data_IF_182670870302
#
_entry.id   IF_182670870302
#
_cell.length_a   1.000
_cell.length_b   1.000
_cell.length_c   1.000
_cell.angle_alpha   90.00
_cell.angle_beta   90.00
_cell.angle_gamma   90.00
#
_symmetry.space_group_name_H-M   'P 1'
#
loop_
_entity.id
_entity.type
_entity.pdbx_description
1 polymer ?
#
# COMPACT_ATOMS: atom_id res chain seq x y z
N UNK A 1 -13.44 9.74 24.75
CA UNK A 1 -11.77 9.43 24.33
C UNK A 1 -11.86 9.59 22.58
N UNK A 2 -11.18 10.77 22.37
CA UNK A 2 -10.84 10.79 20.72
C UNK A 2 -10.18 9.19 20.31
N UNK A 3 -10.55 8.68 19.64
CA UNK A 3 -9.67 7.63 18.60
C UNK A 3 -8.31 8.31 18.60
N UNK A 4 -6.57 7.40 19.12
CA UNK A 4 -5.93 7.94 18.37
C UNK A 4 -6.12 7.30 16.74
N UNK A 5 -6.23 8.13 15.87
CA UNK A 5 -5.42 7.69 14.42
C UNK A 5 -4.20 6.66 14.74
N UNK A 6 -4.05 5.91 14.10
CA UNK A 6 -2.60 4.92 13.94
C UNK A 6 -2.80 5.37 12.24
N UNK A 7 -2.21 5.78 12.13
CA UNK A 7 -1.59 6.44 11.04
C UNK A 7 -0.92 5.27 10.14
N UNK A 8 -1.08 3.75 10.25
CA UNK A 8 -0.40 3.38 9.02
C UNK A 8 0.08 4.31 8.15
N UNK A 9 1.34 4.65 8.41
CA UNK A 9 2.25 5.17 7.15
C UNK A 9 1.42 5.35 5.58
N UNK A 10 1.13 6.52 5.73
CA UNK A 10 1.61 7.09 4.14
C UNK A 10 2.52 6.57 3.52
N UNK A 11 2.15 5.66 2.50
CA UNK A 11 3.29 5.36 1.47
C UNK A 11 2.88 5.94 0.09
N UNK A 12 3.96 6.70 -0.36
CA UNK A 12 3.88 7.42 -1.83
C UNK A 12 2.89 7.60 -2.62
N UNK A 13 2.60 9.32 -2.34
CA UNK A 13 1.87 10.14 -2.95
C UNK A 13 3.25 10.51 -3.80
N UNK A 14 4.14 11.56 -3.17
CA UNK A 14 5.15 12.62 -3.36
C UNK A 14 6.58 12.06 -4.11
N UNK A 15 6.88 10.64 -3.66
CA UNK A 15 8.18 10.29 -3.84
C UNK A 15 8.76 10.64 -5.48
N UNK A 16 7.47 10.13 -6.49
CA UNK A 16 7.45 10.21 -8.33
C UNK A 16 6.89 11.16 -8.56
N UNK A 17 7.05 12.63 -7.74
CA UNK A 17 6.70 14.16 -7.85
C UNK A 17 7.84 14.38 -8.90
N UNK A 18 8.24 14.02 -9.83
CA UNK A 18 9.31 14.22 -10.64
C UNK A 18 9.49 15.89 -11.14
N UNK A 19 8.19 16.73 -10.29
CA UNK A 19 8.32 17.78 -10.58
C UNK A 19 10.03 18.27 -10.08
N UNK A 20 10.03 19.20 -10.55
CA UNK A 20 11.14 20.25 -10.64
C UNK A 20 11.84 20.53 -9.62
N UNK A 21 10.72 20.72 -8.80
CA UNK A 21 11.52 20.69 -7.03
C UNK A 21 12.24 19.80 -6.45
N UNK A 22 11.82 18.23 -6.49
CA UNK A 22 12.09 17.33 -5.87
C UNK A 22 13.19 16.92 -6.10
N UNK A 23 13.67 16.76 -7.98
CA UNK A 23 15.13 16.37 -8.52
C UNK A 23 16.35 17.68 -8.05
N UNK A 24 15.55 18.45 -7.76
CA UNK A 24 16.57 19.44 -7.38
C UNK A 24 17.17 19.69 -5.82
N UNK A 25 16.37 18.89 -5.37
CA UNK A 25 16.75 18.60 -3.69
C UNK A 25 17.83 17.29 -3.69
N UNK A 26 17.19 16.42 -4.36
CA UNK A 26 17.92 14.90 -4.73
C UNK A 26 19.74 15.86 -5.46
N UNK A 27 19.19 16.26 -6.65
CA UNK A 27 20.78 16.95 -7.08
C UNK A 27 21.49 17.18 -5.90
N UNK A 28 21.31 18.34 -5.65
CA UNK A 28 22.09 19.47 -4.26
C UNK A 28 22.34 18.44 -3.31
N UNK A 29 21.83 17.14 -2.83
CA UNK A 29 22.09 16.36 -1.72
C UNK A 29 23.50 15.76 -2.43
N UNK A 30 22.81 14.50 -3.48
CA UNK A 30 23.98 13.99 -4.00
C UNK A 30 25.27 15.13 -4.46
N UNK A 31 25.00 16.30 -5.06
CA UNK A 31 26.02 17.15 -4.77
C UNK A 31 27.22 17.40 -3.55
N UNK A 32 26.38 17.85 -2.37
CA UNK A 32 26.66 17.82 -1.33
C UNK A 32 27.40 16.09 -0.45
N UNK A 33 27.67 15.22 -0.68
CA UNK A 33 27.63 13.79 -0.36
C UNK A 33 29.29 13.49 -1.07
N UNK A 34 29.08 13.93 -2.41
CA UNK A 34 30.22 13.43 -3.41
C UNK A 34 31.26 14.92 -3.69
N UNK A 35 31.11 15.77 -2.67
CA UNK A 35 31.81 16.87 -3.32
C UNK A 35 31.83 17.46 -4.47
N UNK A 36 31.03 18.03 -5.66
CA UNK A 36 30.80 17.96 -6.80
C UNK A 36 29.82 19.09 -6.78
N UNK A 37 29.71 19.92 -8.04
CA UNK A 37 28.91 20.88 -8.47
C UNK A 37 27.39 20.16 -9.13
N UNK A 38 25.82 20.72 -8.28
CA UNK A 38 25.22 20.23 -8.65
C UNK A 38 24.66 20.24 -9.72
N UNK A 39 25.43 20.97 -11.09
CA UNK A 39 25.03 20.79 -12.48
C UNK A 39 25.70 19.73 -13.02
N UNK A 40 26.92 19.28 -12.37
CA UNK A 40 27.97 17.83 -12.79
C UNK A 40 26.66 16.68 -12.38
N UNK A 41 25.97 16.76 -11.71
CA UNK A 41 25.09 15.73 -11.25
C UNK A 41 24.08 15.22 -12.46
N UNK A 42 24.23 13.81 -13.25
CA UNK A 42 23.40 13.62 -13.98
C UNK A 42 22.14 12.88 -13.28
N UNK A 43 21.31 13.48 -13.95
CA UNK A 43 19.69 12.95 -14.07
C UNK A 43 19.40 11.47 -13.92
N UNK A 44 20.34 10.73 -14.47
CA UNK A 44 19.95 9.01 -14.44
C UNK A 44 20.19 9.02 -12.74
N UNK A 45 21.40 9.50 -12.13
CA UNK A 45 21.81 9.40 -10.81
C UNK A 45 20.85 9.63 -9.91
N UNK A 46 20.29 10.74 -9.87
CA UNK A 46 19.06 11.05 -9.27
C UNK A 46 18.13 10.53 -9.29
N UNK A 47 17.00 9.50 -10.63
CA UNK A 47 16.29 8.60 -10.38
C UNK A 47 16.79 7.75 -10.20
N UNK A 48 18.16 7.05 -10.02
CA UNK A 48 18.52 5.86 -9.36
C UNK A 48 18.33 5.95 -8.07
N UNK A 49 19.31 7.16 -7.43
CA UNK A 49 19.11 7.21 -5.80
C UNK A 49 17.44 7.14 -5.27
N UNK A 50 16.44 7.91 -5.95
CA UNK A 50 15.12 8.04 -5.70
C UNK A 50 14.56 6.84 -5.68
N UNK A 51 14.54 6.09 -6.94
CA UNK A 51 14.29 4.57 -7.01
C UNK A 51 15.06 3.69 -5.76
N UNK A 52 16.11 3.67 -5.53
CA UNK A 52 16.78 2.80 -4.34
C UNK A 52 15.78 3.54 -2.62
N UNK A 53 15.28 4.74 -2.90
CA UNK A 53 15.00 4.90 -1.44
C UNK A 53 13.82 4.68 -1.57
N UNK A 54 12.74 4.21 -2.43
CA UNK A 54 11.21 3.65 -2.69
C UNK A 54 11.72 2.34 -2.08
N UNK A 55 12.76 1.95 -3.11
CA UNK A 55 12.93 0.29 -2.43
C UNK A 55 12.79 -0.23 -1.36
N UNK A 56 13.60 0.89 -0.29
CA UNK A 56 13.76 0.85 0.58
C UNK A 56 13.13 1.14 1.70
N UNK A 57 12.11 1.89 1.59
CA UNK A 57 10.67 1.73 1.80
C UNK A 57 9.86 1.33 1.92
N UNK A 58 10.00 0.64 0.82
CA UNK A 58 8.86 -0.30 0.28
C UNK A 58 9.51 -1.45 0.81
N UNK A 59 10.63 -1.87 0.91
CA UNK A 59 11.32 -3.43 2.01
C UNK A 59 10.91 -3.09 3.53
N UNK A 60 10.90 -2.05 4.03
CA UNK A 60 10.31 -1.75 5.56
C UNK A 60 9.50 -1.95 5.78
N UNK A 61 7.92 -1.59 4.97
CA UNK A 61 7.05 -1.53 5.08
C UNK A 61 6.53 -3.24 5.14
N UNK A 62 7.03 -3.68 4.13
CA UNK A 62 6.37 -5.04 3.61
C UNK A 62 7.13 -5.97 5.09
N UNK A 63 8.31 -5.83 5.23
CA UNK A 63 8.92 -6.43 6.86
C UNK A 63 8.13 -6.51 7.58
N UNK A 64 7.22 -5.14 7.95
CA UNK A 64 6.45 -4.69 8.96
C UNK A 64 5.22 -5.90 9.00
N UNK A 65 4.65 -5.49 7.55
CA UNK A 65 3.48 -6.48 6.94
C UNK A 65 3.87 -8.11 7.54
N UNK A 66 5.02 -8.30 7.05
CA UNK A 66 4.95 -9.90 7.44
C UNK A 66 5.25 -10.21 8.46
N UNK A 67 5.53 -9.30 9.40
CA UNK A 67 5.56 -9.30 11.25
C UNK A 67 4.40 -9.35 11.64
N UNK A 68 3.20 -8.45 10.99
CA UNK A 68 1.26 -8.91 11.67
C UNK A 68 1.45 -10.10 11.20
N UNK A 69 1.49 -10.18 9.95
CA UNK A 69 0.72 -11.89 9.09
C UNK A 69 1.55 -13.07 10.12
N UNK A 70 2.70 -13.15 10.32
CA UNK A 70 3.70 -13.76 11.30
C UNK A 70 2.48 -13.91 12.55
N UNK A 71 2.29 -12.78 13.21
CA UNK A 71 1.53 -12.71 14.61
C UNK A 71 0.13 -13.14 14.70
N UNK A 72 -0.95 -13.42 13.00
CA UNK A 72 -2.01 -13.57 12.82
C UNK A 72 -2.46 -14.59 11.99
N UNK A 73 -1.80 -15.45 12.18
CA UNK A 73 -1.73 -17.01 10.85
C UNK A 73 -3.15 -17.16 10.32
N UNK A 74 -3.87 -17.06 11.26
CA UNK A 74 -5.35 -17.25 11.27
C UNK A 74 -6.09 -16.35 10.64
N UNK A 75 -5.65 -14.92 10.98
CA UNK A 75 -6.43 -13.87 9.72
C UNK A 75 -6.94 -14.01 8.54
N UNK A 76 -8.06 -13.52 7.79
CA UNK A 76 -8.45 -13.13 6.60
C UNK A 76 -8.43 -11.78 6.26
N UNK A 77 -8.29 -11.38 4.83
CA UNK A 77 -8.58 -9.82 4.33
C UNK A 77 -9.81 -9.97 3.20
N UNK A 78 -10.87 -9.54 3.40
CA UNK A 78 -11.56 -9.09 2.16
C UNK A 78 -10.72 -7.78 1.28
N UNK A 79 -11.09 -7.56 -0.04
CA UNK A 79 -10.74 -6.41 -0.76
C UNK A 79 -11.78 -6.28 -1.53
N UNK A 80 -12.19 -5.11 -1.71
CA UNK A 80 -13.12 -4.82 -2.10
C UNK A 80 -12.36 -3.63 -3.24
N UNK A 81 -13.57 -3.07 -4.00
CA UNK A 81 -12.17 -1.95 -4.73
C UNK A 81 -13.11 -1.67 -6.39
N UNK A 82 -12.67 -0.22 -6.75
CA UNK A 82 -12.87 0.38 -8.51
C UNK A 82 -11.87 0.42 -8.96
N UNK A 83 -12.05 -0.17 -9.84
CA UNK A 83 -10.54 0.39 -11.30
C UNK A 83 -11.32 1.51 -11.30
N UNK A 84 -10.17 2.63 -11.79
CA UNK A 84 -10.39 4.02 -13.03
C UNK A 84 -9.75 3.52 -14.31
N UNK A 85 -10.52 3.14 -14.55
CA UNK A 85 -10.12 2.95 -16.05
C UNK A 85 -11.13 4.14 -17.39
N UNK A 86 -9.40 4.47 -18.39
CA UNK A 86 -10.33 5.36 -19.54
C UNK A 86 -12.17 5.09 -19.95
N UNK A 87 -12.46 4.05 -19.92
CA UNK A 87 -14.07 3.66 -20.27
C UNK A 87 -14.84 3.58 -19.33
N UNK A 88 -14.09 3.82 -17.48
CA UNK A 88 -15.41 3.98 -16.47
C UNK A 88 -14.75 3.35 -15.40
N UNK A 89 -15.87 3.33 -14.64
CA UNK A 89 -15.08 2.89 -12.94
C UNK A 89 -15.65 1.68 -12.53
N UNK A 90 -15.63 0.59 -13.31
CA UNK A 90 -16.10 -0.52 -12.93
C UNK A 90 -15.76 -1.23 -11.38
N UNK A 91 -16.43 -1.53 -10.73
CA UNK A 91 -16.59 -2.69 -9.30
C UNK A 91 -16.19 -3.65 -9.51
N UNK A 92 -14.81 -4.30 -8.56
CA UNK A 92 -14.20 -5.55 -8.98
C UNK A 92 -15.26 -6.34 -7.96
N UNK A 93 -15.23 -7.78 -8.02
CA UNK A 93 -15.82 -8.71 -7.16
C UNK A 93 -14.86 -8.74 -5.54
N UNK A 94 -15.67 -8.45 -4.65
CA UNK A 94 -14.45 -8.92 -2.97
C UNK A 94 -14.08 -10.54 -3.39
N UNK A 95 -12.93 -9.84 -3.33
CA UNK A 95 -11.39 -11.12 -3.09
C UNK A 95 -10.99 -11.10 -2.03
N UNK A 96 -10.98 -12.68 -1.23
CA UNK A 96 -10.77 -13.13 0.02
C UNK A 96 -9.02 -13.23 -0.32
N UNK A 97 -8.22 -12.73 0.79
CA UNK A 97 -6.70 -13.37 0.61
C UNK A 97 -6.99 -13.42 2.19
N UNK A 98 -5.51 -14.72 2.64
CA UNK A 98 -4.81 -15.17 3.37
C UNK A 98 -4.21 -14.30 4.47
N UNK A 99 -3.08 -13.60 3.89
CA UNK A 99 -2.85 -12.86 4.32
C UNK A 99 -2.77 -11.36 4.26
N UNK A 100 -2.21 -10.73 5.03
CA UNK A 100 -2.53 -8.94 5.05
C UNK A 100 -1.23 -8.47 3.52
N UNK A 101 -0.37 -8.90 3.41
CA UNK A 101 0.54 -8.80 2.37
C UNK A 101 0.73 -9.26 1.53
N UNK A 102 -0.50 -10.56 0.60
CA UNK A 102 -1.25 -11.04 -0.01
C UNK A 102 -2.32 -10.02 -0.77
N UNK A 103 -3.16 -9.47 -0.24
CA UNK A 103 -4.20 -8.26 0.25
C UNK A 103 -3.50 -7.17 -0.94
N UNK A 104 -2.47 -6.82 -0.08
CA UNK A 104 -2.27 -5.15 -0.44
C UNK A 104 -1.25 -5.70 -1.95
N UNK A 105 -0.37 -6.83 -1.86
CA UNK A 105 0.19 -6.92 -3.14
C UNK A 105 -1.05 -7.04 -4.61
N UNK A 106 -2.21 -7.83 -4.25
CA UNK A 106 -3.12 -7.86 -4.90
C UNK A 106 -3.66 -6.63 -5.58
N UNK A 107 -3.46 -6.05 -4.55
CA UNK A 107 -4.53 -3.82 -4.98
C UNK A 107 -3.28 -3.35 -6.11
N UNK A 108 -1.83 -3.84 -5.79
CA UNK A 108 -0.99 -3.04 -6.07
C UNK A 108 0.01 -3.69 -8.07
N UNK A 109 -0.33 -4.92 -7.68
CA UNK A 109 0.55 -5.61 -8.91
C UNK A 109 1.63 -6.00 -8.27
N UNK A 110 2.49 -7.06 -9.14
CA UNK A 110 3.45 -7.11 -9.29
C UNK A 110 4.86 -6.13 -9.57
N UNK A 111 4.12 -5.29 -10.58
CA UNK A 111 5.39 -4.27 -11.20
C UNK A 111 4.83 -2.79 -10.50
N UNK A 112 5.85 -2.07 -9.97
CA UNK A 112 5.56 -0.78 -9.45
C UNK A 112 5.45 -0.65 -7.89
N UNK A 113 5.67 -0.25 -7.35
CA UNK A 113 5.29 0.36 -6.05
C UNK A 113 4.69 2.02 -6.00
N UNK A 114 5.15 2.40 -7.25
CA UNK A 114 5.36 3.78 -7.54
C UNK A 114 3.81 4.27 -7.81
N UNK A 115 3.47 5.48 -7.45
CA UNK A 115 2.22 5.95 -7.07
C UNK A 115 0.89 4.90 -6.56
N UNK A 116 1.58 4.58 -5.17
CA UNK A 116 0.43 3.90 -4.60
C UNK A 116 0.27 4.78 -3.31
N UNK A 117 -1.19 5.23 -3.07
CA UNK A 117 -1.34 5.93 -1.99
C UNK A 117 -1.84 4.63 -0.91
N UNK A 118 -1.43 4.48 0.55
CA UNK A 118 -1.83 3.38 1.62
C UNK A 118 -2.15 3.83 2.71
N UNK A 119 -3.50 4.43 3.12
CA UNK A 119 -3.89 4.97 4.30
C UNK A 119 -4.90 3.72 5.18
N UNK A 120 -4.38 4.03 6.35
CA UNK A 120 -5.65 2.83 7.43
C UNK A 120 -6.45 4.43 8.17
N UNK A 121 -7.60 3.84 8.26
CA UNK A 121 -8.61 4.54 9.42
C UNK A 121 -8.82 3.90 10.72
N UNK A 122 -9.41 4.65 11.24
CA UNK A 122 -9.50 4.25 12.62
C UNK A 122 -10.42 3.00 12.77
N UNK A 123 -10.73 2.15 12.32
CA UNK A 123 -11.51 1.02 11.95
C UNK A 123 -10.26 -0.07 11.58
N UNK A 124 -9.00 0.21 11.14
CA UNK A 124 -8.17 -0.48 10.83
C UNK A 124 -8.49 -1.57 9.16
N UNK A 125 -9.48 -0.44 8.43
CA UNK A 125 -9.34 -0.46 6.73
C UNK A 125 -8.56 0.14 6.70
N UNK A 126 -7.73 -0.57 5.61
CA UNK A 126 -6.95 -0.17 5.06
C UNK A 126 -7.11 0.03 3.29
N UNK A 127 -7.18 1.52 2.93
CA UNK A 127 -6.96 2.03 1.44
C UNK A 127 -6.17 2.35 0.82
N UNK A 128 -6.18 1.75 -0.29
CA UNK A 128 -4.91 1.35 -1.39
C UNK A 128 -5.58 2.30 -2.67
N UNK A 129 -4.77 3.35 -2.69
CA UNK A 129 -5.06 4.48 -4.25
C UNK A 129 -4.22 4.04 -5.28
N UNK A 130 -4.38 3.22 -6.18
CA UNK A 130 -2.77 2.83 -7.17
C UNK A 130 -3.13 3.99 -8.17
N UNK A 131 -2.47 4.64 -8.81
CA UNK A 131 -2.51 5.40 -9.80
C UNK A 131 -1.86 4.75 -11.20
N UNK A 132 -2.38 4.75 -11.89
CA UNK A 132 -1.85 4.41 -13.32
C UNK A 132 -2.21 5.61 -14.67
N UNK A 133 -1.63 5.36 -15.81
CA UNK A 133 -2.10 6.56 -16.70
C UNK A 133 -3.61 6.33 -17.18
N UNK A 134 -3.85 5.33 -17.05
CA UNK A 134 -5.35 5.26 -17.44
C UNK A 134 -6.59 5.71 -16.32
N UNK A 135 -6.13 6.35 -15.06
CA UNK A 135 -6.71 6.44 -14.00
C UNK A 135 -6.08 6.09 -12.65
N UNK A 136 -7.14 5.96 -12.03
CA UNK A 136 -6.98 5.87 -10.01
C UNK A 136 -7.64 4.08 -9.56
N UNK A 137 -6.96 3.17 -9.27
CA UNK A 137 -7.68 2.24 -8.42
C UNK A 137 -7.90 2.51 -7.24
N UNK A 138 -9.39 2.40 -6.54
CA UNK A 138 -9.29 2.28 -5.50
C UNK A 138 -10.05 1.27 -4.58
N UNK A 139 -8.97 1.16 -3.63
CA UNK A 139 -9.42 -0.45 -2.66
C UNK A 139 -9.48 -0.01 -1.30
N UNK A 140 -10.33 -1.33 -1.03
CA UNK A 140 -10.68 -1.37 0.43
C UNK A 140 -10.09 -2.39 1.08
N UNK A 141 -9.33 -2.59 1.80
CA UNK A 141 -8.86 -3.78 2.66
C UNK A 141 -9.44 -3.86 3.81
N UNK A 142 -10.25 -4.97 3.83
CA UNK A 142 -10.94 -5.25 5.74
C UNK A 142 -10.19 -6.54 6.51
N UNK A 143 -10.33 -6.79 7.75
CA UNK A 143 -10.04 -7.85 7.85
C UNK A 143 -11.08 -8.00 8.28
N UNK A 144 -11.06 -9.81 7.88
CA UNK A 144 -12.36 -10.31 7.80
C UNK A 144 -12.82 -10.87 9.11
N UNK A 145 -13.55 -10.75 9.67
CA UNK A 145 -14.26 -11.16 11.25
C UNK A 145 -14.18 -12.36 11.00
N UNK A 146 -13.96 -13.37 11.76
CA UNK A 146 -13.51 -14.97 11.97
C UNK A 146 -15.58 -15.29 11.95
N UNK A 147 -15.86 -15.75 10.84
CA UNK A 147 -17.57 -16.16 10.70
C UNK A 147 -17.49 -16.77 11.53
N UNK A 148 -18.36 -16.44 13.20
CA UNK A 148 -18.93 -17.00 13.87
C UNK A 148 -19.36 -18.42 13.62
N UNK A 149 -18.39 -19.26 13.41
CA UNK A 149 -19.03 -20.89 13.13
C UNK A 149 -20.46 -20.91 13.44
N UNK A 150 -20.89 -21.18 12.11
CA UNK A 150 -22.34 -21.66 12.07
C UNK A 150 -22.44 -22.59 13.41
N UNK A 151 -22.76 -21.47 14.63
CA UNK A 151 -23.54 -22.79 15.61
C UNK A 151 -25.07 -22.95 15.23
N UNK A 152 -24.98 -24.74 14.88
CA UNK A 152 -25.52 -25.09 14.22
C UNK A 152 -26.61 -24.92 15.51
N UNK A 153 -27.87 -24.48 14.83
CA UNK A 153 -28.77 -24.85 16.05
C UNK A 153 -29.55 -26.08 15.70
N UNK A 154 -29.09 -27.46 15.67
CA UNK A 154 -29.16 -28.75 15.52
C UNK A 154 -30.25 -28.72 16.89
N UNK A 155 -31.32 -28.81 17.27
CA UNK A 155 -32.60 -29.17 17.62
C UNK A 155 -31.71 -31.01 17.59
N UNK A 156 -31.86 -31.61 18.81
CA UNK A 156 -32.63 -32.82 18.78
C UNK A 156 -32.15 -33.09 20.20
N UNK A 157 -33.66 -33.45 21.03
CA UNK A 157 -33.51 -34.47 21.85
C UNK A 157 -32.68 -34.88 22.80
N UNK A 158 -32.36 -35.12 23.79
CA UNK A 158 -33.25 -35.83 24.77
C UNK A 158 -33.71 -34.75 25.97
N UNK A 159 -34.77 -34.76 26.90
CA UNK A 159 -35.34 -34.79 28.16
C UNK A 159 -36.75 -34.90 28.18
#
# INVERSE_FOLDING_TARGET
>A
MKAKERKFVTLFTDILDTSDSNMEEYRQMLAEANDRNPEDIDDDLIYDCMYDDINCDWENFTSEVKSYDKKHPDAKFTIDGQLGLWWGKPTIQTVTKDTLLEAITTCIGDDSTQNTEIREDQYGRLYIDYHHHDGTNHFVIMKKEPTKKNINFRKEMWL
#
